data_IF_184063125924
#
_entry.id   IF_184063125924
#
_cell.length_a   1.000
_cell.length_b   1.000
_cell.length_c   1.000
_cell.angle_alpha   90.00
_cell.angle_beta   90.00
_cell.angle_gamma   90.00
#
_symmetry.space_group_name_H-M   'P 1'
#
loop_
_entity.id
_entity.type
_entity.pdbx_description
1 polymer ?
#
# COMPACT_ATOMS: atom_id res chain seq x y z
N UNK A 1 -3.24 3.11 -14.23
CA UNK A 1 -2.79 3.18 -12.84
C UNK A 1 -2.82 2.10 -12.32
N UNK A 2 -1.58 1.27 -10.96
CA UNK A 2 -1.17 0.60 -11.05
C UNK A 2 -1.23 0.10 -9.72
N UNK A 3 -1.01 -1.15 -9.46
CA UNK A 3 -0.68 -1.79 -7.34
C UNK A 3 1.09 -1.54 -7.41
N UNK A 4 1.44 -1.33 -6.21
CA UNK A 4 2.79 -1.52 -5.94
C UNK A 4 2.66 -1.92 -4.68
N UNK A 5 3.03 -3.41 -4.13
CA UNK A 5 2.66 -3.37 -2.31
C UNK A 5 1.16 -2.91 -1.96
N UNK A 6 1.62 -1.98 -0.61
CA UNK A 6 0.35 -1.68 -0.10
C UNK A 6 -0.31 -0.33 -1.56
N UNK A 7 0.55 0.02 -2.09
CA UNK A 7 0.65 1.45 -2.89
C UNK A 7 -0.49 1.03 -3.76
N UNK A 8 -1.30 2.40 -3.95
CA UNK A 8 -2.36 1.77 -5.78
C UNK A 8 -1.76 3.48 -5.99
N UNK A 9 -1.08 3.40 -7.37
CA UNK A 9 -0.66 4.66 -7.44
C UNK A 9 -1.60 5.00 -9.34
N UNK A 10 -1.38 6.14 -9.12
CA UNK A 10 -2.25 6.75 -9.77
C UNK A 10 -1.43 8.14 -10.62
N UNK A 11 -1.60 8.70 -11.83
CA UNK A 11 -0.24 9.67 -12.05
C UNK A 11 -0.75 10.59 -11.37
N UNK A 12 -1.08 11.32 -10.34
CA UNK A 12 -1.54 12.32 -9.58
C UNK A 12 -1.15 12.08 -8.14
N UNK A 13 -1.92 10.53 -7.56
CA UNK A 13 -2.26 10.79 -6.35
C UNK A 13 -1.35 9.02 -6.01
N UNK A 14 -1.18 8.58 -4.60
CA UNK A 14 -0.56 7.45 -4.37
C UNK A 14 -1.58 6.92 -3.25
N UNK A 15 -2.59 5.67 -3.08
CA UNK A 15 -3.36 5.97 -1.62
C UNK A 15 -2.35 4.81 -1.42
N UNK A 16 -3.11 4.17 0.19
CA UNK A 16 -2.35 3.20 1.08
C UNK A 16 -4.25 2.16 0.83
N UNK A 17 -3.72 1.19 0.39
CA UNK A 17 -4.65 0.50 -0.10
C UNK A 17 -5.66 0.43 -1.41
N UNK A 18 -6.64 -0.08 -2.03
CA UNK A 18 -7.09 0.53 -3.04
C UNK A 18 -7.62 2.25 -3.34
N UNK A 19 -7.83 2.71 -4.34
CA UNK A 19 -8.13 3.76 -4.55
C UNK A 19 -9.59 3.75 -3.70
N UNK A 20 -10.30 4.46 -3.32
CA UNK A 20 -11.53 4.42 -2.94
C UNK A 20 -12.27 5.36 -3.78
N UNK A 21 -13.91 4.26 -3.62
CA UNK A 21 -14.75 4.79 -5.21
C UNK A 21 -15.93 5.36 -3.95
N UNK A 22 -16.48 6.20 -4.76
CA UNK A 22 -17.89 7.30 -4.48
C UNK A 22 -17.38 7.56 -2.55
N UNK A 23 -18.11 7.13 -1.74
CA UNK A 23 -17.99 7.68 -0.57
C UNK A 23 -17.06 6.61 0.13
N UNK A 24 -16.52 5.46 0.16
CA UNK A 24 -15.54 4.75 0.75
C UNK A 24 -14.25 5.56 1.13
N UNK A 25 -14.11 5.06 2.70
CA UNK A 25 -12.63 5.43 3.42
C UNK A 25 -11.68 5.11 2.12
N UNK A 26 -10.40 5.92 2.74
CA UNK A 26 -8.88 5.57 2.00
C UNK A 26 -8.00 6.80 2.91
N UNK A 27 -6.68 6.16 2.66
CA UNK A 27 -5.94 7.32 2.48
C UNK A 27 -5.36 7.37 1.52
N UNK A 28 -5.25 8.87 1.27
CA UNK A 28 -4.20 9.69 -0.05
C UNK A 28 -2.85 9.95 0.53
N UNK A 29 -2.12 9.80 -0.12
CA UNK A 29 -0.33 10.56 0.53
C UNK A 29 -0.66 11.18 -1.22
N UNK A 30 0.26 12.89 -0.88
CA UNK A 30 0.16 13.42 -2.02
C UNK A 30 1.81 14.45 -1.31
N UNK A 31 2.20 15.41 -2.56
CA UNK A 31 3.47 15.84 -1.87
C UNK A 31 3.46 17.12 -0.67
N UNK A 32 2.26 17.28 -0.66
CA UNK A 32 1.51 18.18 0.51
C UNK A 32 1.33 17.50 1.70
N UNK A 33 0.63 16.18 1.88
CA UNK A 33 0.67 15.24 3.35
C UNK A 33 -0.07 14.30 3.23
N UNK A 34 -1.06 14.22 3.92
CA UNK A 34 -1.84 12.90 4.52
C UNK A 34 -3.09 13.07 4.13
N UNK A 35 -4.16 12.52 3.50
CA UNK A 35 -5.34 13.12 3.53
C UNK A 35 -6.19 11.93 4.11
N UNK A 36 -6.73 11.64 5.34
CA UNK A 36 -8.13 10.72 5.46
C UNK A 36 -9.30 10.51 4.83
N UNK A 37 -9.75 10.05 3.55
CA UNK A 37 -11.00 10.27 3.06
C UNK A 37 -12.14 9.33 3.67
N UNK A 38 -13.42 10.03 3.22
CA UNK A 38 -14.40 9.04 3.94
C UNK A 38 -15.89 10.14 4.33
N UNK A 39 -16.75 9.91 5.29
CA UNK A 39 -17.44 10.55 5.77
C UNK A 39 -17.06 11.98 6.47
N UNK A 40 -17.61 12.26 6.23
CA UNK A 40 -16.86 14.05 7.12
C UNK A 40 -16.24 13.38 8.73
N UNK A 41 -17.35 12.79 9.52
CA UNK A 41 -17.05 12.76 10.68
C UNK A 41 -15.53 12.24 10.73
N UNK A 42 -15.00 11.16 9.43
CA UNK A 42 -14.11 10.54 9.45
C UNK A 42 -12.81 10.90 8.60
N UNK A 43 -13.09 12.18 7.88
CA UNK A 43 -12.32 12.61 7.21
C UNK A 43 -11.10 13.62 7.85
N UNK A 44 -9.83 13.52 7.46
CA UNK A 44 -8.85 14.43 8.06
C UNK A 44 -7.83 14.88 7.12
N UNK A 45 -6.91 15.98 7.45
CA UNK A 45 -5.88 16.38 6.44
C UNK A 45 -4.57 16.73 7.26
N UNK A 46 -3.61 16.81 6.69
CA UNK A 46 -2.19 16.59 7.60
C UNK A 46 -1.23 16.77 6.62
N UNK A 47 -0.04 17.88 7.05
CA UNK A 47 0.85 17.89 6.20
C UNK A 47 1.94 17.10 7.00
N UNK A 48 3.19 16.54 5.85
CA UNK A 48 4.00 15.83 6.43
C UNK A 48 4.83 16.07 7.75
N UNK A 49 4.37 17.13 8.06
CA UNK A 49 5.26 17.46 9.85
C UNK A 49 4.11 17.54 10.73
N UNK A 50 3.12 17.33 10.63
CA UNK A 50 2.13 16.91 11.59
C UNK A 50 2.27 15.71 11.70
N UNK A 51 2.55 14.61 10.56
CA UNK A 51 2.21 13.03 10.77
C UNK A 51 3.74 12.42 11.48
N UNK A 52 2.98 11.82 12.84
CA UNK A 52 4.46 11.29 13.45
C UNK A 52 4.53 9.51 12.80
N UNK A 53 3.51 8.66 11.90
CA UNK A 53 3.71 7.69 11.79
C UNK A 53 2.44 7.23 11.00
N UNK A 54 2.38 6.66 9.86
CA UNK A 54 1.37 5.55 9.16
C UNK A 54 1.64 4.16 9.36
N UNK A 55 1.15 3.05 10.34
CA UNK A 55 0.74 2.19 10.23
C UNK A 55 -0.11 1.60 9.39
N UNK A 56 0.10 0.24 8.53
CA UNK A 56 -1.04 -0.57 7.81
C UNK A 56 -1.23 -1.97 8.99
N UNK A 57 -2.33 -2.10 9.50
CA UNK A 57 -2.55 -3.13 10.63
C UNK A 57 -3.81 -3.98 9.66
N UNK A 58 -3.73 -5.11 10.42
CA UNK A 58 -4.76 -6.16 10.10
C UNK A 58 -5.10 -6.60 8.48
N UNK A 59 -3.86 -6.77 7.64
CA UNK A 59 -3.82 -7.17 6.75
C UNK A 59 -3.32 -8.55 6.21
N UNK A 60 -4.21 -9.00 5.34
CA UNK A 60 -3.90 -10.64 4.71
C UNK A 60 -2.42 -10.78 4.52
N UNK A 61 -1.82 -11.34 5.02
CA UNK A 61 -0.49 -11.59 4.76
C UNK A 61 -0.02 -13.33 4.52
N UNK A 62 0.58 -13.61 3.32
CA UNK A 62 0.30 -15.24 3.17
C UNK A 62 1.33 -15.68 4.37
N UNK A 63 1.61 -16.70 5.03
CA UNK A 63 2.43 -17.18 6.18
C UNK A 63 3.55 -17.43 5.07
N UNK A 64 4.41 -17.08 5.46
CA UNK A 64 5.99 -17.72 5.11
C UNK A 64 6.43 -18.54 5.25
N UNK A 65 5.91 -19.40 4.12
CA UNK A 65 6.17 -20.77 3.72
C UNK A 65 8.17 -21.03 3.98
N UNK A 66 8.81 -21.21 5.49
CA UNK A 66 9.94 -21.44 5.32
C UNK A 66 9.85 -22.32 4.50
N UNK A 67 11.10 -21.84 4.00
CA UNK A 67 11.62 -22.76 2.79
C UNK A 67 12.27 -24.34 3.46
N UNK A 68 11.58 -25.02 4.38
CA UNK A 68 12.24 -26.63 4.54
C UNK A 68 11.31 -27.39 3.20
N UNK A 69 12.50 -28.28 2.34
CA UNK A 69 12.32 -28.95 1.46
C UNK A 69 11.92 -29.62 2.43
N UNK A 70 10.26 -30.46 1.79
CA UNK A 70 9.83 -31.88 1.71
C UNK A 70 8.51 -32.02 1.26
N UNK A 71 8.16 -32.91 0.07
CA UNK A 71 6.57 -33.45 0.17
C UNK A 71 5.30 -32.27 -0.49
N UNK A 72 5.09 -32.44 -1.79
CA UNK A 72 4.10 -32.87 -2.28
C UNK A 72 2.58 -32.37 -1.34
N UNK A 73 2.20 -31.15 -1.65
CA UNK A 73 0.43 -30.81 -0.70
C UNK A 73 0.18 -30.06 -2.59
N UNK A 74 -0.36 -30.74 -2.93
CA UNK A 74 -1.64 -30.51 -4.20
C UNK A 74 -3.00 -29.52 -3.64
N UNK A 75 -2.13 -27.96 -3.47
CA UNK A 75 -3.29 -27.20 -3.46
C UNK A 75 -4.29 -27.04 -4.32
N UNK A 76 -5.39 -27.95 -4.20
CA UNK A 76 -6.66 -27.31 -4.69
C UNK A 76 -6.83 -25.68 -4.55
N UNK A 77 -6.53 -25.03 -5.74
CA UNK A 77 -6.48 -23.94 -6.34
C UNK A 77 -8.71 -23.65 -6.63
N UNK A 78 -8.63 -23.56 -5.16
CA UNK A 78 -10.45 -22.56 -4.66
C UNK A 78 -10.43 -21.38 -5.65
N UNK A 79 -10.97 -21.85 -7.14
CA UNK A 79 -11.81 -20.41 -7.55
C UNK A 79 -12.32 -19.67 -6.93
N UNK A 80 -12.40 -18.53 -6.07
CA UNK A 80 -13.30 -17.37 -5.70
C UNK A 80 -13.92 -17.31 -6.91
N UNK A 81 -15.86 -17.73 -5.97
CA UNK A 81 -16.52 -17.12 -7.55
C UNK A 81 -16.79 -15.79 -7.98
N UNK A 82 -17.33 -16.06 -8.80
CA UNK A 82 -17.29 -14.50 -9.58
C UNK A 82 -18.92 -13.95 -8.79
N UNK A 83 -18.43 -13.38 -7.53
CA UNK A 83 -19.86 -12.36 -6.83
C UNK A 83 -18.64 -11.72 -6.62
N UNK A 84 -19.22 -10.08 -6.91
CA UNK A 84 -18.29 -9.18 -6.42
C UNK A 84 -18.58 -8.39 -5.14
N UNK A 85 -17.51 -9.32 -4.59
CA UNK A 85 -17.04 -9.43 -3.09
C UNK A 85 -16.23 -8.77 -3.31
N UNK A 86 -16.36 -7.49 -2.55
CA UNK A 86 -14.62 -6.14 -2.18
C UNK A 86 -13.50 -6.75 -1.51
N UNK A 87 -12.55 -6.55 -1.98
CA UNK A 87 -11.44 -7.08 -1.62
C UNK A 87 -11.23 -6.77 -0.10
N UNK A 88 -11.04 -7.85 0.85
CA UNK A 88 -10.88 -7.48 2.14
C UNK A 88 -10.28 -6.63 2.73
N UNK A 89 -10.75 -6.18 3.51
CA UNK A 89 -10.74 -4.78 4.17
C UNK A 89 -9.18 -4.76 5.38
N UNK A 90 -8.40 -3.46 5.28
CA UNK A 90 -7.07 -3.55 6.47
C UNK A 90 -7.39 -2.40 7.06
N UNK A 91 -6.85 -2.31 8.15
CA UNK A 91 -6.66 -0.74 8.94
C UNK A 91 -5.80 0.32 8.61
N UNK A 92 -5.73 1.55 8.36
CA UNK A 92 -4.24 2.12 8.57
C UNK A 92 -4.48 3.53 9.61
N UNK A 93 -3.63 3.48 10.38
CA UNK A 93 -3.53 4.18 11.52
C UNK A 93 -2.42 5.35 11.05
N UNK A 94 -2.72 6.73 11.07
CA UNK A 94 -2.62 7.89 11.07
C UNK A 94 -2.35 8.76 12.18
N UNK A 95 -0.66 8.69 13.04
CA UNK A 95 -0.73 9.49 14.00
C UNK A 95 -0.11 10.47 13.86
N UNK A 96 -0.41 11.35 14.98
CA UNK A 96 -0.48 13.00 14.87
C UNK A 96 0.23 13.51 16.15
N UNK A 97 0.09 14.59 16.30
CA UNK A 97 0.58 14.92 17.74
C UNK A 97 -0.75 15.11 18.54
N UNK A 98 -2.07 14.86 18.13
CA UNK A 98 -3.38 15.43 18.62
C UNK A 98 -3.89 14.15 18.43
N UNK A 99 -3.82 13.12 18.09
CA UNK A 99 -3.96 11.82 18.00
C UNK A 99 -3.68 10.87 17.16
N UNK A 100 -4.67 9.50 17.06
CA UNK A 100 -4.64 8.19 16.33
C UNK A 100 -6.18 8.36 14.68
N UNK A 101 -6.04 8.76 13.84
CA UNK A 101 -7.34 8.11 13.10
C UNK A 101 -6.91 7.25 12.12
N UNK A 102 -8.11 6.10 12.77
CA UNK A 102 -7.51 4.40 12.30
C UNK A 102 -9.70 4.85 10.84
N UNK A 103 -8.47 4.16 10.09
CA UNK A 103 -9.48 4.36 8.84
C UNK A 103 -9.54 2.49 8.34
N UNK A 104 -10.62 1.83 7.59
CA UNK A 104 -10.60 0.94 7.26
C UNK A 104 -10.52 1.21 5.38
N UNK A 105 -9.36 0.52 5.45
CA UNK A 105 -8.97 0.70 3.76
C UNK A 105 -9.28 -0.78 2.73
N UNK A 106 -9.52 -1.17 1.34
CA UNK A 106 -9.27 -2.38 0.40
C UNK A 106 -8.56 -2.51 0.16
N UNK A 107 -8.19 -4.11 -0.02
CA UNK A 107 -6.75 -4.67 -0.02
C UNK A 107 -6.76 -3.78 -1.68
N UNK A 108 -5.61 -3.59 -1.88
CA UNK A 108 -5.06 -3.45 -3.58
C UNK A 108 -5.27 -4.55 -4.22
N UNK A 109 -4.29 -5.65 -3.95
CA UNK A 109 -4.01 -6.45 -4.59
C UNK A 109 -5.02 -7.59 -4.94
N UNK A 110 -4.78 -8.82 -6.00
CA UNK A 110 -6.45 -9.16 -6.35
C UNK A 110 -5.93 -10.50 -5.49
N UNK A 111 -7.36 -10.77 -5.23
CA UNK A 111 -7.47 -12.12 -3.98
C UNK A 111 -6.87 -11.50 -2.91
N UNK A 112 -6.31 -10.12 -2.22
CA UNK A 112 -6.63 -9.38 -1.28
C UNK A 112 -5.34 -9.67 -0.25
N UNK A 113 -4.41 -10.80 -0.46
CA UNK A 113 -3.52 -11.65 0.32
C UNK A 113 -2.42 -10.95 0.00
N UNK A 114 -1.47 -10.25 0.68
CA UNK A 114 0.23 -9.68 0.42
C UNK A 114 0.71 -10.89 0.54
N UNK A 115 2.11 -10.85 -0.36
CA UNK A 115 3.59 -11.86 0.03
C UNK A 115 3.94 -10.95 1.24
N UNK A 116 5.01 -11.57 2.48
CA UNK A 116 5.64 -10.98 3.07
C UNK A 116 6.28 -10.45 3.25
N UNK A 117 7.20 -10.65 2.07
CA UNK A 117 8.31 -9.67 1.33
C UNK A 117 7.73 -8.20 1.04
N UNK A 118 7.00 -8.41 0.27
CA UNK A 118 6.00 -7.24 -0.29
C UNK A 118 5.66 -6.44 1.08
N UNK A 119 4.49 -6.81 1.58
CA UNK A 119 4.38 -6.41 2.90
C UNK A 119 5.23 -5.65 3.93
N UNK A 120 6.35 -5.98 4.47
CA UNK A 120 7.16 -5.73 4.75
C UNK A 120 8.26 -4.51 4.06
N UNK A 121 8.62 -4.26 3.01
CA UNK A 121 8.73 -3.44 2.31
C UNK A 121 8.01 -2.04 2.08
N UNK A 122 6.89 -2.41 1.97
CA UNK A 122 5.66 -1.41 1.96
C UNK A 122 5.29 -0.74 3.28
N UNK A 123 5.66 -1.37 4.19
CA UNK A 123 5.98 -0.79 5.68
C UNK A 123 7.05 0.24 5.75
N UNK A 124 8.21 -0.33 5.41
CA UNK A 124 9.41 0.18 5.57
C UNK A 124 8.99 1.72 4.57
N UNK A 125 8.66 1.45 2.89
CA UNK A 125 8.61 2.38 2.73
C UNK A 125 7.54 3.67 3.08
N UNK A 126 6.51 2.94 3.66
CA UNK A 126 5.55 4.34 4.82
C UNK A 126 6.22 4.82 5.39
N UNK A 127 7.33 4.52 6.63
CA UNK A 127 7.94 4.94 7.09
C UNK A 127 9.11 6.00 6.88
N UNK A 128 9.76 5.55 5.89
CA UNK A 128 10.42 6.79 5.35
C UNK A 128 10.13 7.65 4.22
N UNK A 129 8.64 7.49 3.59
CA UNK A 129 8.00 8.76 3.19
C UNK A 129 7.46 9.84 4.81
N UNK A 130 7.21 9.13 6.03
CA UNK A 130 6.88 10.28 7.15
C UNK A 130 7.78 10.42 7.20
N UNK A 131 9.13 9.82 7.81
CA UNK A 131 10.87 10.48 7.97
C UNK A 131 11.54 11.33 6.85
N UNK A 132 11.03 11.15 5.87
CA UNK A 132 11.22 12.54 5.00
C UNK A 132 12.67 11.85 4.01
N UNK A 133 12.71 10.37 3.52
CA UNK A 133 13.15 9.88 3.81
C UNK A 133 13.47 8.82 2.35
N UNK A 134 12.18 9.04 1.99
CA UNK A 134 11.92 8.54 0.73
C UNK A 134 11.22 9.33 -0.34
N UNK A 135 11.04 9.68 -1.23
CA UNK A 135 10.58 10.61 -1.88
C UNK A 135 8.62 10.10 -3.10
N UNK A 136 7.95 10.85 -2.38
CA UNK A 136 6.29 10.60 -3.19
C UNK A 136 6.86 10.75 -4.87
N UNK A 137 7.47 11.28 -5.19
CA UNK A 137 7.64 12.12 -6.38
C UNK A 137 8.13 11.13 -7.13
N UNK A 138 8.90 9.65 -6.83
CA UNK A 138 9.41 8.71 -7.49
C UNK A 138 8.70 7.71 -7.86
N UNK A 139 7.20 7.59 -6.91
CA UNK A 139 6.65 6.53 -7.22
C UNK A 139 5.46 7.48 -8.03
N UNK A 140 5.34 8.54 -8.38
CA UNK A 140 4.67 9.03 -8.77
C UNK A 140 5.41 9.42 -10.75
N UNK A 141 6.34 9.68 -10.12
CA UNK A 141 7.35 9.60 -11.84
C UNK A 141 7.22 8.13 -12.25
N UNK A 142 7.36 7.42 -11.66
CA UNK A 142 7.27 5.90 -12.44
C UNK A 142 5.97 5.64 -13.00
N UNK A 143 5.16 5.78 -12.23
CA UNK A 143 3.76 5.93 -12.72
C UNK A 143 3.00 6.13 -14.26
N UNK A 144 4.13 8.17 -14.22
CA UNK A 144 3.65 8.91 -15.49
C UNK A 144 4.58 8.41 -16.37
N UNK A 145 5.58 7.81 -16.40
CA UNK A 145 6.47 7.63 -17.50
C UNK A 145 6.20 5.85 -17.69
N UNK A 146 5.35 5.02 -17.16
CA UNK A 146 5.07 3.87 -17.43
C UNK A 146 3.77 3.30 -18.41
N UNK A 147 3.97 3.49 -20.08
CA UNK A 147 2.76 3.10 -21.28
C UNK A 147 1.81 2.28 -20.65
N UNK A 148 2.30 1.20 -19.71
CA UNK A 148 1.38 -0.07 -19.62
C UNK A 148 0.54 0.26 -18.11
N UNK A 149 -0.43 0.36 -18.01
CA UNK A 149 -1.53 0.04 -17.21
C UNK A 149 -1.63 -1.08 -16.08
N UNK A 150 -0.98 -2.17 -16.13
CA UNK A 150 -1.21 -3.27 -15.84
C UNK A 150 -0.69 -3.05 -14.67
N UNK A 151 -1.08 -3.54 -13.33
CA UNK A 151 -0.30 -4.10 -12.64
C UNK A 151 0.98 -5.07 -12.57
N UNK A 152 2.41 -4.61 -12.07
CA UNK A 152 3.90 -5.61 -12.66
C UNK A 152 3.46 -6.38 -11.69
N UNK A 153 4.23 -7.32 -12.89
CA UNK A 153 4.10 -8.75 -11.89
C UNK A 153 5.03 -8.60 -10.15
N UNK A 154 5.10 -9.58 -9.72
CA UNK A 154 5.29 -9.86 -8.34
C UNK A 154 6.64 -9.09 -7.78
N UNK A 155 7.67 -9.81 -8.63
CA UNK A 155 9.31 -9.83 -8.72
C UNK A 155 9.39 -8.60 -8.48
N UNK A 156 9.09 -7.87 -9.97
CA UNK A 156 9.07 -6.22 -10.30
C UNK A 156 8.91 -5.11 -9.04
N UNK A 157 7.37 -5.77 -8.63
CA UNK A 157 7.02 -4.75 -7.66
C UNK A 157 7.97 -4.90 -6.17
N UNK A 158 8.32 -5.70 -6.19
CA UNK A 158 9.33 -6.05 -5.05
C UNK A 158 10.70 -5.50 -5.06
N UNK A 159 10.99 -5.44 -6.71
CA UNK A 159 12.17 -4.59 -6.76
C UNK A 159 12.14 -3.06 -6.84
N UNK A 160 10.38 -2.59 -7.33
CA UNK A 160 10.92 -1.09 -7.41
C UNK A 160 10.62 -1.09 -5.76
N UNK A 161 9.84 -1.02 -4.86
CA UNK A 161 9.87 -1.24 -3.31
C UNK A 161 11.56 -1.10 -2.71
N UNK A 162 12.29 -1.93 -2.82
CA UNK A 162 13.81 -2.40 -2.63
C UNK A 162 14.13 -1.05 -3.46
N UNK A 163 13.68 -0.74 -4.77
CA UNK A 163 14.57 0.64 -4.93
C UNK A 163 14.16 2.21 -4.23
N UNK A 164 12.85 1.69 -3.68
CA UNK A 164 12.10 3.32 -3.39
C UNK A 164 12.33 3.20 -2.09
N UNK A 165 12.98 2.47 -1.23
CA UNK A 165 13.72 1.97 0.11
C UNK A 165 15.01 2.25 0.25
N UNK A 166 15.23 2.84 -0.77
CA UNK A 166 16.63 3.53 -0.17
C UNK A 166 18.13 2.20 -0.84
N UNK A 167 17.63 1.95 -2.08
CA UNK A 167 19.01 1.51 -2.63
C UNK A 167 19.58 2.36 -3.54
N UNK A 168 19.46 3.80 -2.81
CA UNK A 168 19.85 4.77 -3.11
C UNK A 168 21.61 4.94 -3.03
N UNK A 169 22.51 4.47 -3.85
CA UNK A 169 24.44 4.60 -3.16
C UNK A 169 24.02 6.64 -2.88
N UNK A 170 24.87 7.12 -2.30
CA UNK A 170 24.86 7.96 -1.76
C UNK A 170 26.04 8.67 -2.60
N UNK A 171 25.75 9.51 -3.31
CA UNK A 171 26.81 10.40 -4.01
C UNK A 171 27.55 11.19 -3.36
#
# INVERSE_FOLDING_TARGET
MAMVGLFWITEDAVYVGAEPTGTASGVRLSADGVDVLGPEEDSGSWGWAEVLRIEAGDVAVRPAVRRWVSRAVDAVTVAVTGDGDLPPAFTVRVATADGVSEVGVLAAVAGGIYGPVEYELSRTLLNRLVDGRADLGDLLAWRRERADDSTPGREERESLLLKWTGDRDPS
#
